data_IF_725383225151
#
_entry.id   IF_725383225151
#
_cell.length_a   1.000
_cell.length_b   1.000
_cell.length_c   1.000
_cell.angle_alpha   90.00
_cell.angle_beta   90.00
_cell.angle_gamma   90.00
#
_symmetry.space_group_name_H-M   'P 1'
#
loop_
_entity.id
_entity.type
_entity.pdbx_description
1 polymer ?
#
# COMPACT_ATOMS: atom_id res chain seq x y z
N UNK A 1 -16.28 37.88 -44.14
CA UNK A 1 -15.11 38.96 -44.74
C UNK A 1 -16.24 40.14 -45.88
N UNK A 2 -15.34 40.93 -45.91
CA UNK A 2 -15.71 42.64 -46.33
C UNK A 2 -15.28 41.95 -48.03
N UNK A 3 -16.59 42.44 -48.89
CA UNK A 3 -16.60 42.16 -50.23
C UNK A 3 -15.87 43.23 -51.05
N UNK A 4 -15.21 43.04 -52.50
CA UNK A 4 -14.92 44.52 -52.90
C UNK A 4 -15.57 45.37 -53.31
N UNK A 5 -17.07 45.68 -52.71
CA UNK A 5 -17.68 46.44 -52.97
C UNK A 5 -18.01 46.98 -51.75
N UNK A 6 -17.44 46.85 -50.35
CA UNK A 6 -17.46 47.47 -49.04
C UNK A 6 -18.31 46.44 -48.11
N UNK A 7 -19.28 45.72 -48.88
CA UNK A 7 -20.04 44.75 -47.63
C UNK A 7 -19.85 43.42 -47.25
N UNK A 8 -19.93 43.61 -46.07
CA UNK A 8 -19.56 42.38 -45.03
C UNK A 8 -20.68 41.08 -45.45
N UNK A 9 -19.94 40.09 -45.82
CA UNK A 9 -20.61 38.97 -46.47
C UNK A 9 -19.95 37.60 -45.18
N UNK A 10 -21.13 37.00 -44.56
CA UNK A 10 -20.78 35.87 -43.83
C UNK A 10 -20.75 34.69 -45.48
N UNK A 11 -19.21 34.21 -45.14
CA UNK A 11 -19.28 33.09 -46.48
C UNK A 11 -19.31 31.61 -45.74
N UNK A 12 -19.70 30.60 -45.73
CA UNK A 12 -19.95 29.38 -45.09
C UNK A 12 -18.51 28.52 -45.98
N UNK A 13 -17.65 28.20 -45.27
CA UNK A 13 -16.61 27.72 -45.91
C UNK A 13 -16.65 25.99 -45.74
N UNK A 14 -17.55 25.32 -45.23
CA UNK A 14 -18.10 24.04 -44.72
C UNK A 14 -18.03 23.43 -43.60
N UNK A 15 -18.06 22.40 -43.26
CA UNK A 15 -17.84 21.42 -41.89
C UNK A 15 -16.91 20.60 -41.49
N UNK A 16 -16.46 20.57 -40.61
CA UNK A 16 -15.40 19.48 -39.88
C UNK A 16 -16.12 18.38 -40.16
N UNK A 17 -15.11 17.17 -40.56
CA UNK A 17 -15.06 16.16 -40.62
C UNK A 17 -15.01 15.31 -38.99
N UNK A 18 -16.37 14.96 -38.77
CA UNK A 18 -15.44 14.03 -37.47
C UNK A 18 -14.47 13.27 -36.90
N UNK A 19 -13.66 13.19 -36.22
CA UNK A 19 -14.14 13.93 -34.76
C UNK A 19 -13.72 15.47 -34.62
N UNK A 20 -13.52 16.08 -35.87
CA UNK A 20 -12.48 17.85 -35.76
C UNK A 20 -14.28 18.48 -35.18
N UNK A 21 -13.64 19.76 -34.54
CA UNK A 21 -14.38 20.40 -34.44
C UNK A 21 -14.38 22.23 -35.19
N UNK A 22 -14.98 22.86 -35.20
CA UNK A 22 -14.70 24.36 -36.30
C UNK A 22 -14.25 25.27 -35.17
N UNK A 23 -13.15 26.02 -35.05
CA UNK A 23 -12.96 26.72 -34.50
C UNK A 23 -12.37 26.73 -33.33
N UNK A 24 -11.96 25.42 -32.92
CA UNK A 24 -11.30 25.28 -31.56
C UNK A 24 -9.53 24.60 -32.00
N UNK A 25 -9.49 24.97 -32.89
CA UNK A 25 -7.82 25.11 -33.11
C UNK A 25 -7.50 26.72 -33.32
N UNK A 26 -6.08 26.34 -32.99
CA UNK A 26 -5.27 27.92 -32.51
C UNK A 26 -5.97 28.98 -33.89
N UNK A 27 -6.16 28.40 -35.39
CA UNK A 27 -6.58 29.62 -35.96
C UNK A 27 -7.98 29.75 -36.10
N UNK A 28 -8.38 31.39 -36.02
CA UNK A 28 -10.03 31.21 -35.95
C UNK A 28 -10.78 30.84 -37.68
N UNK A 29 -11.63 29.76 -37.37
CA UNK A 29 -12.53 28.96 -38.64
C UNK A 29 -11.92 28.14 -39.42
N UNK A 30 -10.70 27.30 -38.33
CA UNK A 30 -10.32 26.40 -38.74
C UNK A 30 -10.72 25.03 -37.94
N UNK A 31 -10.74 23.69 -38.47
CA UNK A 31 -11.07 22.45 -38.14
C UNK A 31 -9.92 22.20 -37.09
N UNK A 32 -10.13 21.63 -35.97
CA UNK A 32 -9.35 21.29 -34.99
C UNK A 32 -9.65 20.30 -34.10
N UNK A 33 -8.93 19.43 -32.91
CA UNK A 33 -9.35 18.50 -32.42
C UNK A 33 -9.52 19.16 -31.38
N UNK A 34 -10.99 18.89 -30.35
CA UNK A 34 -11.83 19.82 -29.48
C UNK A 34 -11.45 19.16 -28.12
N UNK A 35 -10.63 18.18 -27.96
CA UNK A 35 -9.78 17.32 -26.92
C UNK A 35 -8.78 18.03 -25.94
N UNK A 36 -9.35 18.90 -25.22
CA UNK A 36 -8.17 19.52 -24.44
C UNK A 36 -7.37 18.44 -23.10
N UNK A 37 -5.96 18.92 -23.06
CA UNK A 37 -5.37 18.51 -22.22
C UNK A 37 -6.13 17.76 -20.83
N UNK A 38 -7.21 18.69 -20.25
CA UNK A 38 -7.65 18.12 -19.10
C UNK A 38 -8.74 16.76 -19.64
N UNK A 39 -9.12 16.83 -20.46
CA UNK A 39 -10.17 16.13 -21.21
C UNK A 39 -9.62 15.26 -21.60
N UNK A 40 -8.34 14.75 -21.91
CA UNK A 40 -7.66 13.58 -22.43
C UNK A 40 -7.39 12.86 -21.05
N UNK A 41 -7.13 13.43 -19.59
CA UNK A 41 -6.30 12.55 -18.65
C UNK A 41 -7.39 12.47 -17.92
N UNK A 42 -8.86 12.95 -17.82
CA UNK A 42 -10.01 12.58 -17.77
C UNK A 42 -10.41 11.12 -17.97
N UNK A 43 -9.96 11.40 -19.94
CA UNK A 43 -10.51 9.91 -20.38
C UNK A 43 -9.83 9.03 -20.15
N UNK A 44 -8.52 9.01 -20.04
CA UNK A 44 -7.42 7.96 -19.79
C UNK A 44 -7.60 8.20 -17.87
N UNK A 45 -8.11 8.42 -17.12
CA UNK A 45 -8.68 7.86 -15.85
C UNK A 45 -7.12 8.81 -15.70
N UNK A 46 -6.48 9.59 -15.66
CA UNK A 46 -4.96 10.22 -15.04
C UNK A 46 -4.87 11.52 -13.95
N UNK A 47 -4.15 11.24 -13.12
CA UNK A 47 -4.22 12.49 -11.84
C UNK A 47 -3.58 13.46 -12.27
N UNK A 48 -2.20 12.62 -12.59
CA UNK A 48 -0.89 13.26 -12.65
C UNK A 48 0.17 12.79 -13.51
N UNK A 49 1.30 13.62 -13.77
CA UNK A 49 2.13 13.07 -14.25
C UNK A 49 2.38 13.13 -15.76
N UNK A 50 3.50 12.71 -16.29
CA UNK A 50 2.90 13.13 -18.06
C UNK A 50 2.68 11.75 -18.68
N UNK A 51 1.57 12.02 -19.48
CA UNK A 51 1.60 10.59 -20.58
C UNK A 51 1.36 11.23 -22.18
N UNK A 52 1.79 9.81 -22.77
CA UNK A 52 1.58 9.93 -24.09
C UNK A 52 0.59 9.48 -24.26
N UNK A 53 -0.46 9.36 -25.60
CA UNK A 53 -1.88 8.64 -26.12
C UNK A 53 -2.15 9.29 -27.31
N UNK A 54 -3.12 8.88 -27.96
CA UNK A 54 -4.25 9.40 -29.11
C UNK A 54 -5.02 10.08 -28.33
N UNK A 55 -5.14 11.37 -28.66
CA UNK A 55 -6.25 11.98 -28.71
C UNK A 55 -7.47 11.58 -29.20
N UNK A 56 -8.53 11.94 -29.10
CA UNK A 56 -10.21 11.56 -29.33
C UNK A 56 -10.00 11.92 -31.05
N UNK A 57 -9.01 12.79 -31.78
CA UNK A 57 -8.87 13.02 -33.35
C UNK A 57 -8.06 11.79 -33.67
N UNK A 58 -7.33 10.53 -33.31
CA UNK A 58 -5.94 10.14 -33.40
C UNK A 58 -4.73 10.31 -33.51
N UNK A 59 -4.72 11.62 -32.91
CA UNK A 59 -3.25 12.02 -33.02
C UNK A 59 -2.38 12.03 -31.49
N UNK A 60 -0.81 11.42 -31.81
CA UNK A 60 -0.36 10.97 -30.07
C UNK A 60 0.22 12.37 -29.77
N UNK A 61 -0.49 12.52 -28.31
CA UNK A 61 0.07 13.63 -27.68
C UNK A 61 0.68 13.65 -26.59
N UNK A 62 1.98 14.12 -26.27
CA UNK A 62 2.37 14.48 -24.96
C UNK A 62 1.24 15.58 -24.34
N UNK A 63 1.15 15.03 -22.53
CA UNK A 63 0.17 16.01 -21.58
C UNK A 63 0.71 16.26 -20.38
N UNK A 64 0.33 16.96 -19.76
CA UNK A 64 0.63 16.92 -18.24
C UNK A 64 -0.92 16.89 -17.43
N UNK A 65 -0.89 15.97 -16.24
CA UNK A 65 -2.63 15.61 -15.83
C UNK A 65 -2.10 16.76 -15.27
N UNK A 66 -1.30 16.87 -14.37
CA UNK A 66 -1.16 17.89 -13.16
C UNK A 66 -0.27 17.32 -12.11
N UNK A 67 -0.42 17.89 -10.95
CA UNK A 67 0.21 17.42 -9.99
C UNK A 67 -0.81 17.02 -8.98
N UNK A 68 -0.02 16.14 -7.73
CA UNK A 68 -0.44 15.82 -6.56
C UNK A 68 -0.80 16.47 -5.38
N UNK A 69 -1.98 16.73 -4.66
CA UNK A 69 -2.45 17.91 -3.56
C UNK A 69 -0.80 17.02 -2.76
N UNK A 70 -0.62 17.38 -1.89
CA UNK A 70 0.02 16.96 -0.74
C UNK A 70 -0.93 16.40 0.49
N UNK A 71 -0.49 14.98 0.97
CA UNK A 71 0.61 14.35 0.76
C UNK A 71 0.62 13.30 -0.14
N UNK A 72 -0.02 13.25 -1.40
CA UNK A 72 0.13 12.46 -2.55
C UNK A 72 1.04 12.62 -3.11
N UNK A 73 1.76 10.95 -3.74
CA UNK A 73 2.61 10.80 -4.51
C UNK A 73 2.65 10.64 -5.73
N UNK A 74 2.81 11.06 -7.00
CA UNK A 74 2.18 10.60 -8.78
C UNK A 74 2.88 9.08 -8.64
N UNK A 75 2.06 8.02 -9.32
CA UNK A 75 2.86 6.70 -9.76
C UNK A 75 3.01 6.34 -8.67
N UNK A 76 2.87 6.45 -7.52
CA UNK A 76 2.76 6.08 -5.94
C UNK A 76 2.22 4.60 -5.49
N UNK A 77 2.79 3.42 -5.22
CA UNK A 77 2.77 1.91 -5.60
C UNK A 77 1.97 1.31 -6.41
N UNK A 78 2.97 1.64 -7.68
CA UNK A 78 2.58 1.31 -9.39
C UNK A 78 1.84 1.83 -9.98
N UNK A 79 0.59 2.92 -9.56
CA UNK A 79 -0.41 3.59 -10.12
C UNK A 79 0.03 4.14 -10.69
N UNK A 80 0.42 3.55 -12.30
CA UNK A 80 1.05 5.26 -12.79
C UNK A 80 -0.15 6.11 -13.07
N UNK A 81 0.49 7.39 -13.10
CA UNK A 81 -0.25 9.13 -13.29
C UNK A 81 -1.29 8.88 -12.53
N UNK A 82 -1.58 8.55 -11.49
CA UNK A 82 -2.48 8.00 -10.20
C UNK A 82 -2.37 9.08 -9.07
N UNK A 83 -2.83 9.76 -8.42
CA UNK A 83 -2.09 10.27 -6.84
C UNK A 83 -2.51 9.29 -6.03
N UNK A 84 -1.82 9.00 -5.11
CA UNK A 84 -2.05 7.70 -4.20
C UNK A 84 -0.86 7.86 -3.03
N UNK A 85 -1.30 7.55 -2.00
CA UNK A 85 -0.52 7.61 -0.62
C UNK A 85 0.74 6.33 -0.99
N UNK A 86 2.03 6.85 -0.72
CA UNK A 86 2.98 5.96 -0.64
C UNK A 86 3.66 5.48 0.86
N UNK A 87 2.95 4.73 1.12
CA UNK A 87 3.16 3.51 2.25
C UNK A 87 2.85 2.55 1.69
N UNK A 88 4.01 1.30 2.06
CA UNK A 88 4.14 -0.13 2.46
C UNK A 88 3.59 -0.43 3.86
N UNK A 89 3.25 -1.66 4.42
CA UNK A 89 3.25 -2.10 5.72
C UNK A 89 4.55 -2.03 5.81
N UNK A 90 5.72 -2.84 5.07
CA UNK A 90 7.15 -2.62 5.22
C UNK A 90 7.77 -1.69 5.92
N UNK A 91 7.41 -0.80 4.64
CA UNK A 91 7.67 1.14 5.34
C UNK A 91 6.93 1.74 6.53
N UNK A 92 6.28 1.31 7.29
CA UNK A 92 6.12 1.35 8.28
C UNK A 92 7.00 1.01 9.46
N UNK A 93 6.87 -0.61 9.00
CA UNK A 93 7.62 -1.04 10.10
C UNK A 93 8.76 -0.44 10.34
N UNK A 94 9.47 -0.61 8.86
CA UNK A 94 11.16 0.11 9.09
C UNK A 94 11.01 1.46 9.74
N UNK A 95 10.06 2.28 9.50
CA UNK A 95 10.17 3.42 10.11
C UNK A 95 9.95 3.68 11.60
N UNK A 96 8.56 2.81 11.72
CA UNK A 96 8.42 2.46 13.22
C UNK A 96 9.31 1.50 14.31
N UNK A 97 10.72 1.32 13.41
CA UNK A 97 11.94 0.30 14.03
C UNK A 97 10.72 -0.91 14.61
N UNK A 98 9.89 -1.61 14.17
CA UNK A 98 8.78 -2.50 14.66
C UNK A 98 9.88 -3.68 13.85
N UNK A 99 10.35 -4.46 14.60
CA UNK A 99 10.81 -5.71 14.40
C UNK A 99 9.83 -7.50 14.41
N UNK A 100 8.45 -6.90 15.00
CA UNK A 100 7.38 -7.94 15.34
C UNK A 100 5.70 -7.00 15.48
N UNK A 101 4.91 -7.69 15.82
CA UNK A 101 3.23 -7.49 16.29
C UNK A 101 2.44 -6.17 15.60
N UNK A 102 2.04 -5.71 16.43
CA UNK A 102 0.90 -4.88 15.50
C UNK A 102 1.31 -3.66 16.04
N UNK A 103 1.72 -2.60 14.89
CA UNK A 103 1.75 -1.20 15.05
C UNK A 103 0.87 -0.17 14.86
N UNK A 104 0.13 0.37 15.69
CA UNK A 104 -1.30 1.56 15.51
C UNK A 104 -0.40 2.53 15.23
N UNK A 105 -0.36 3.46 13.77
CA UNK A 105 0.08 4.42 13.80
C UNK A 105 -0.61 5.21 12.53
N UNK A 106 0.07 5.97 12.33
CA UNK A 106 -0.37 7.05 11.15
C UNK A 106 0.47 6.68 9.81
N UNK A 107 -0.20 6.38 8.53
CA UNK A 107 0.71 6.44 7.46
C UNK A 107 1.00 7.86 7.36
N UNK A 108 2.23 7.64 6.32
CA UNK A 108 2.69 9.13 5.41
C UNK A 108 1.61 9.99 5.00
N UNK A 109 0.35 9.66 4.67
CA UNK A 109 -0.62 10.78 4.91
C UNK A 109 -1.53 10.94 5.60
N UNK A 110 -0.97 10.96 7.62
CA UNK A 110 -2.05 11.19 8.18
C UNK A 110 -2.62 10.24 8.22
N UNK A 111 -3.18 9.57 7.91
CA UNK A 111 -4.39 8.06 8.24
C UNK A 111 -4.09 7.42 9.07
N UNK A 112 -5.07 6.87 9.71
CA UNK A 112 -4.65 6.20 11.12
C UNK A 112 -4.45 4.39 10.31
N UNK A 113 -3.59 3.84 10.21
CA UNK A 113 -3.34 2.61 10.17
C UNK A 113 -2.88 1.61 11.74
N UNK A 114 -3.24 0.34 11.56
CA UNK A 114 -2.51 -1.10 12.30
C UNK A 114 -2.28 -1.78 11.40
N UNK A 115 -0.55 -2.08 11.11
CA UNK A 115 0.19 -3.17 10.75
C UNK A 115 1.00 -3.95 11.47
N UNK A 116 1.13 -5.32 11.03
CA UNK A 116 1.34 -6.48 11.63
C UNK A 116 3.18 -5.99 11.13
N UNK A 117 4.47 -5.85 11.97
CA UNK A 117 5.69 -6.27 11.44
C UNK A 117 6.02 -7.65 11.59
N UNK A 118 5.38 -8.51 12.33
CA UNK A 118 5.44 -10.21 11.92
C UNK A 118 5.68 -11.07 13.54
N UNK A 119 6.74 -11.98 13.09
CA UNK A 119 6.89 -12.42 14.28
C UNK A 119 8.16 -12.54 14.77
N UNK A 120 8.52 -12.64 15.97
CA UNK A 120 10.01 -12.78 16.46
C UNK A 120 10.29 -14.27 15.93
N UNK A 121 11.64 -14.60 15.86
CA UNK A 121 12.42 -15.99 15.74
C UNK A 121 12.07 -16.20 16.80
N UNK A 122 12.25 -18.11 17.06
CA UNK A 122 12.06 -18.68 18.46
C UNK A 122 12.18 -17.94 19.41
N UNK A 123 13.26 -17.98 20.19
CA UNK A 123 13.58 -18.11 21.58
C UNK A 123 13.54 -16.64 21.78
N UNK A 124 13.09 -15.50 20.70
CA UNK A 124 12.78 -13.96 21.08
C UNK A 124 11.67 -13.71 21.39
N UNK A 125 10.81 -12.86 22.50
CA UNK A 125 9.58 -12.32 22.55
C UNK A 125 9.15 -11.37 22.12
N UNK A 126 7.91 -11.21 21.55
CA UNK A 126 7.89 -9.73 20.77
C UNK A 126 7.64 -8.38 22.41
N UNK A 127 8.44 -7.53 22.25
CA UNK A 127 8.53 -6.65 23.51
C UNK A 127 9.42 -7.57 24.70
N UNK A 128 9.91 -8.98 24.60
CA UNK A 128 10.67 -9.58 25.53
C UNK A 128 11.19 -8.80 26.60
N UNK A 129 11.80 -7.97 26.38
CA UNK A 129 12.36 -6.75 27.74
C UNK A 129 11.90 -5.58 27.65
N UNK A 130 10.50 -5.39 28.03
CA UNK A 130 9.73 -4.33 27.67
C UNK A 130 9.40 -3.42 26.69
N UNK A 131 10.54 -3.33 25.69
CA UNK A 131 10.32 -2.86 24.57
C UNK A 131 9.81 -3.33 23.16
N UNK A 132 8.32 -2.11 23.39
CA UNK A 132 7.18 -2.68 22.45
C UNK A 132 7.45 -2.94 20.93
N UNK A 133 7.39 -3.65 20.25
CA UNK A 133 7.67 -4.70 18.77
C UNK A 133 8.95 -4.73 18.50
N UNK A 134 10.04 -4.66 19.33
CA UNK A 134 11.39 -5.40 19.37
C UNK A 134 11.41 -6.66 19.91
N UNK A 135 11.97 -7.49 19.03
CA UNK A 135 12.45 -9.34 18.73
C UNK A 135 13.57 -9.20 20.30
N UNK A 136 13.55 -9.17 21.17
CA UNK A 136 14.30 -9.52 22.51
C UNK A 136 14.30 -10.77 23.08
N UNK A 137 14.97 -10.96 23.61
CA UNK A 137 15.11 -12.38 25.32
C UNK A 137 13.97 -11.95 26.02
N UNK A 138 13.09 -12.89 25.78
CA UNK A 138 11.74 -12.44 26.99
C UNK A 138 10.87 -14.12 27.15
N UNK A 139 9.86 -14.12 28.12
CA UNK A 139 9.34 -15.22 28.15
C UNK A 139 8.35 -15.44 26.78
N UNK A 140 8.70 -16.36 25.83
CA UNK A 140 7.50 -17.28 24.66
C UNK A 140 6.74 -17.85 25.73
N UNK A 141 5.63 -17.69 25.32
CA UNK A 141 4.74 -18.67 25.30
C UNK A 141 4.54 -20.11 24.86
N UNK A 142 5.06 -21.17 25.58
CA UNK A 142 4.76 -23.05 24.80
C UNK A 142 3.38 -23.67 25.75
N UNK A 143 2.75 -23.74 24.09
CA UNK A 143 1.47 -24.44 24.14
C UNK A 143 2.18 -26.35 24.39
N UNK A 144 1.04 -26.09 25.80
CA UNK A 144 1.32 -27.48 26.56
C UNK A 144 0.03 -28.68 26.09
N UNK A 145 0.42 -29.75 25.84
CA UNK A 145 -0.59 -30.72 25.88
C UNK A 145 -1.28 -31.38 27.24
N UNK A 146 -0.79 -30.63 28.31
CA UNK A 146 -0.78 -30.92 29.86
C UNK A 146 -1.77 -30.06 29.98
N UNK A 147 -3.39 -30.77 30.49
CA UNK A 147 -4.83 -30.26 30.64
C UNK A 147 -4.60 -29.96 32.68
N UNK A 148 -3.78 -31.28 33.20
CA UNK A 148 -3.83 -30.88 34.60
C UNK A 148 -3.50 -29.81 35.26
N UNK A 149 -3.50 -29.67 36.20
CA UNK A 149 -2.31 -27.85 37.09
C UNK A 149 -1.44 -28.46 37.46
N UNK A 150 -0.18 -28.18 36.97
CA UNK A 150 1.05 -28.23 36.72
C UNK A 150 1.22 -27.71 38.92
N UNK A 151 1.85 -28.57 39.41
CA UNK A 151 2.49 -28.50 40.64
C UNK A 151 4.05 -27.82 40.75
N UNK A 152 4.46 -28.36 39.51
CA UNK A 152 5.70 -27.56 39.87
C UNK A 152 6.80 -28.03 38.69
N UNK A 153 7.87 -27.14 38.45
CA UNK A 153 8.86 -27.31 37.01
C UNK A 153 10.30 -27.24 37.36
N UNK A 154 11.20 -28.09 36.59
CA UNK A 154 12.46 -27.97 36.96
C UNK A 154 12.95 -27.97 35.73
N UNK A 155 14.06 -27.72 34.89
CA UNK A 155 15.14 -27.51 33.90
C UNK A 155 16.33 -27.82 34.12
N UNK A 156 17.18 -28.70 33.29
CA UNK A 156 18.59 -28.80 33.01
C UNK A 156 19.33 -28.15 32.09
N UNK A 157 18.58 -28.06 30.79
CA UNK A 157 18.77 -27.57 29.41
C UNK A 157 18.04 -27.03 28.95
N UNK A 158 17.56 -26.35 27.97
CA UNK A 158 16.69 -25.68 26.99
C UNK A 158 15.30 -27.33 26.32
N UNK A 159 16.16 -28.34 26.22
CA UNK A 159 15.52 -29.44 25.52
C UNK A 159 15.40 -30.48 27.25
N UNK A 160 15.44 -30.03 28.07
CA UNK A 160 15.46 -31.33 28.99
C UNK A 160 14.68 -30.19 30.29
N UNK A 161 13.26 -30.24 30.42
CA UNK A 161 12.87 -29.60 31.53
C UNK A 161 11.56 -30.58 31.98
N UNK A 162 11.44 -31.09 33.00
CA UNK A 162 10.67 -31.50 33.92
C UNK A 162 9.44 -30.54 34.08
N UNK A 163 8.37 -31.39 33.95
CA UNK A 163 7.24 -30.55 34.72
C UNK A 163 6.14 -32.02 35.26
N UNK A 164 5.76 -31.50 36.81
CA UNK A 164 5.17 -32.45 37.72
C UNK A 164 3.44 -31.81 37.69
N UNK A 165 2.43 -33.04 37.60
CA UNK A 165 0.96 -31.96 38.30
C UNK A 165 0.49 -32.10 39.47
N UNK A 166 -0.62 -32.03 39.70
CA UNK A 166 -1.21 -32.11 40.93
C UNK A 166 -1.64 -33.12 41.34
N UNK A 167 -2.16 -34.24 40.01
CA UNK A 167 -2.53 -35.86 39.98
C UNK A 167 -1.59 -36.59 39.77
N UNK A 168 -0.24 -36.21 39.67
CA UNK A 168 0.64 -37.04 39.65
C UNK A 168 1.67 -37.62 38.09
N UNK A 169 1.38 -36.96 37.12
CA UNK A 169 1.74 -37.21 35.89
C UNK A 169 3.30 -36.64 35.87
N UNK A 170 3.97 -37.01 35.38
CA UNK A 170 5.14 -36.33 35.05
C UNK A 170 5.26 -36.17 33.63
N UNK A 171 5.92 -35.07 33.20
CA UNK A 171 6.04 -34.62 31.42
C UNK A 171 7.72 -34.03 31.36
N UNK A 172 8.05 -34.73 30.40
CA UNK A 172 9.28 -34.16 29.70
C UNK A 172 9.51 -33.21 28.65
N UNK A 173 10.09 -32.41 28.70
CA UNK A 173 9.79 -31.26 27.36
C UNK A 173 11.33 -31.42 26.56
N UNK A 174 11.21 -31.66 25.17
CA UNK A 174 12.68 -31.84 24.55
C UNK A 174 12.86 -30.98 23.90
N UNK A 175 12.66 -29.73 23.72
CA UNK A 175 13.19 -28.99 22.74
C UNK A 175 12.18 -28.62 21.80
N UNK A 176 11.05 -29.26 21.45
CA UNK A 176 10.14 -28.97 20.83
C UNK A 176 8.64 -29.59 21.32
N UNK A 177 8.62 -30.68 22.16
CA UNK A 177 7.55 -31.02 22.46
C UNK A 177 7.43 -31.43 23.56
N UNK A 178 6.48 -32.16 24.36
CA UNK A 178 6.00 -32.49 25.83
C UNK A 178 5.92 -33.83 25.58
N UNK A 179 6.42 -34.87 26.45
CA UNK A 179 6.36 -36.42 26.41
C UNK A 179 5.62 -36.62 27.87
N UNK A 180 4.59 -37.36 27.87
CA UNK A 180 4.32 -38.19 28.92
C UNK A 180 5.37 -39.24 29.25
N UNK A 181 5.83 -39.07 30.54
CA UNK A 181 7.02 -39.97 30.91
C UNK A 181 6.21 -41.20 31.96
N UNK A 182 5.75 -40.92 32.82
CA UNK A 182 5.36 -41.34 34.14
C UNK A 182 3.34 -40.93 34.69
N UNK A 183 2.58 -41.47 35.19
CA UNK A 183 1.83 -41.27 36.14
C UNK A 183 1.46 -42.55 36.92
N UNK A 184 1.00 -41.80 38.19
CA UNK A 184 0.88 -42.98 39.09
C UNK A 184 -0.70 -43.37 39.35
#
# INVERSE_FOLDING_TARGET
ATDNCGDDRGVDCGSCTSPLACGVSVQPNACGCPETEAQLCERLDKECGELTDFDSCGIERSVSCGGCAEPLECGARGFANLCRCPETDAEICERRGAQCGPVATLDVCGKPRSVDCGDCADFLACGGSGTANRCEVGWALVSTPITENLSGIWGSAGDDIWAITDQGSLWRWQGASWSLEHTV
#
